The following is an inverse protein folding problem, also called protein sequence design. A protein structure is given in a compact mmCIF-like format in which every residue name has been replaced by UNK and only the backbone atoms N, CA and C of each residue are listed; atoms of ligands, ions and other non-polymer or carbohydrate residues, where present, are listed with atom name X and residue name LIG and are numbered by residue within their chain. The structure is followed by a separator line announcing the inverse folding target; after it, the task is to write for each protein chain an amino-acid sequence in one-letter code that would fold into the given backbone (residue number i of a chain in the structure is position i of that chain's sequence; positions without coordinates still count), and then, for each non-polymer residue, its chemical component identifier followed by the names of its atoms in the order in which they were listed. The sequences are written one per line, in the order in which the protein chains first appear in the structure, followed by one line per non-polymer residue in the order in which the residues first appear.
data_IF_544518802523
#
_entry.id   IF_544518802523
#
_cell.length_a   1.000
_cell.length_b   1.000
_cell.length_c   1.000
_cell.angle_alpha   90.00
_cell.angle_beta   90.00
_cell.angle_gamma   90.00
#
_symmetry.space_group_name_H-M   'P 1'
#
loop_
_entity.id
_entity.type
_entity.pdbx_description
1 polymer ?
#
# COMPACT_ATOMS: atom_id res chain seq x y z
N UNK A 1 -3.04 10.24 0.01
CA UNK A 1 -1.91 10.45 -0.41
C UNK A 1 -1.85 12.50 -0.06
N UNK A 2 -1.08 12.92 0.81
CA UNK A 2 -1.31 14.20 1.03
C UNK A 2 0.04 14.76 0.35
N UNK A 3 0.92 13.88 -0.31
CA UNK A 3 1.89 14.77 -1.03
C UNK A 3 1.79 15.12 -2.43
N UNK A 4 2.80 15.91 -2.94
CA UNK A 4 2.60 16.05 -4.32
C UNK A 4 3.54 14.61 -5.14
N UNK A 5 4.09 13.90 -4.75
CA UNK A 5 4.39 12.50 -5.10
C UNK A 5 3.88 11.72 -5.27
N UNK A 6 4.19 10.35 -6.09
CA UNK A 6 3.17 9.62 -6.30
C UNK A 6 3.91 8.23 -5.55
N UNK A 7 3.69 7.61 -4.34
CA UNK A 7 3.85 6.64 -3.98
C UNK A 7 3.08 5.09 -3.56
N UNK A 8 3.98 4.46 -4.49
CA UNK A 8 3.86 3.02 -4.47
C UNK A 8 4.12 2.32 -3.24
N UNK A 9 3.12 1.91 -2.76
CA UNK A 9 2.77 1.48 -0.86
C UNK A 9 3.19 -0.39 -1.28
N UNK A 10 3.69 -0.73 -0.78
CA UNK A 10 3.99 -2.08 -0.41
C UNK A 10 3.70 -2.87 0.65
N UNK A 11 2.68 -3.81 0.82
CA UNK A 11 2.48 -4.92 1.98
C UNK A 11 3.61 -5.88 2.02
N UNK A 12 4.12 -6.44 3.07
CA UNK A 12 5.05 -7.57 2.67
C UNK A 12 4.05 -8.70 3.31
N UNK A 13 3.80 -9.97 3.08
CA UNK A 13 3.33 -11.46 3.44
C UNK A 13 1.70 -11.70 2.69
N UNK A 14 1.15 -10.32 2.55
CA UNK A 14 0.08 -10.77 2.31
C UNK A 14 -0.16 -9.63 0.69
N UNK A 15 -1.06 -10.19 -0.04
CA UNK A 15 -1.56 -9.46 -1.47
C UNK A 15 -3.06 -9.12 -1.25
N UNK A 16 -3.39 -7.37 -2.01
CA UNK A 16 -4.63 -7.04 -1.34
C UNK A 16 -5.36 -6.67 -2.79
N UNK A 17 -6.19 -6.35 -2.70
CA UNK A 17 -7.32 -5.99 -3.69
C UNK A 17 -7.60 -4.59 -3.67
N UNK A 18 -7.19 -3.75 -4.93
CA UNK A 18 -7.88 -2.29 -4.80
C UNK A 18 -9.62 -2.65 -4.83
N UNK A 19 -10.03 -1.96 -4.12
CA UNK A 19 -11.63 -1.76 -3.76
C UNK A 19 -12.31 -0.07 -4.42
N UNK A 20 -11.44 0.70 -4.32
CA UNK A 20 -11.73 2.00 -4.39
C UNK A 20 -10.38 3.05 -4.70
N UNK A 21 -10.76 4.28 -5.45
CA UNK A 21 -9.72 5.03 -5.81
C UNK A 21 -10.73 6.32 -6.21
N UNK A 22 -10.53 7.62 -5.36
CA UNK A 22 -10.90 8.20 -5.08
C UNK A 22 -11.08 9.54 -6.69
N UNK A 23 -9.98 9.38 -7.12
CA UNK A 23 -8.98 9.80 -8.20
C UNK A 23 -9.68 9.45 -10.04
N UNK A 24 -9.35 7.76 -9.78
CA UNK A 24 -9.97 7.36 -11.05
C UNK A 24 -10.55 6.03 -10.69
N UNK A 25 -11.00 5.70 -12.23
CA UNK A 25 -11.46 4.30 -11.97
C UNK A 25 -10.66 3.30 -11.74
N UNK A 26 -10.46 2.17 -11.26
CA UNK A 26 -9.53 0.88 -10.94
C UNK A 26 -10.46 -0.28 -11.06
N UNK A 27 -9.34 -1.51 -11.32
CA UNK A 27 -10.15 -2.64 -12.06
C UNK A 27 -9.40 -3.11 -10.80
N UNK A 28 -10.34 -4.41 -10.60
CA UNK A 28 -10.11 -5.33 -8.65
C UNK A 28 -8.95 -6.34 -9.04
N UNK A 29 -7.72 -5.60 -9.41
CA UNK A 29 -6.15 -6.39 -9.26
C UNK A 29 -6.02 -6.49 -7.76
N UNK A 30 -5.40 -7.53 -8.12
CA UNK A 30 -4.54 -8.62 -7.08
C UNK A 30 -2.89 -8.30 -7.12
N UNK A 31 -2.50 -7.21 -6.09
CA UNK A 31 -1.48 -7.22 -5.77
C UNK A 31 -0.59 -7.14 -4.56
N UNK A 32 0.65 -6.74 -4.07
CA UNK A 32 1.27 -6.83 -3.29
C UNK A 32 1.59 -5.11 -3.38
N UNK A 33 1.59 -4.70 -4.17
CA UNK A 33 1.67 -2.32 -4.38
C UNK A 33 0.92 -2.39 -5.43
N UNK A 34 0.48 -0.76 -4.54
CA UNK A 34 -0.23 -0.06 -5.87
C UNK A 34 0.44 1.42 -5.93
N UNK A 35 0.15 2.02 -6.87
CA UNK A 35 1.08 3.48 -6.76
C UNK A 35 0.08 4.37 -6.70
N UNK A 36 -0.15 5.01 -5.29
CA UNK A 36 -1.09 5.97 -4.92
C UNK A 36 -0.75 7.36 -5.67
N UNK A 37 -1.62 8.11 -6.55
CA UNK A 37 -1.35 9.96 -6.95
C UNK A 37 -1.35 10.72 -5.84
N UNK A 38 -1.15 11.66 -6.16
CA UNK A 38 -1.01 12.90 -5.59
C UNK A 38 -2.20 13.19 -4.91
N UNK A 39 -2.51 13.16 -3.46
CA UNK A 39 -4.30 13.79 -3.45
C UNK A 39 -5.25 12.70 -3.24
N UNK A 40 -4.93 10.94 -3.94
CA UNK A 40 -5.38 10.30 -4.29
C UNK A 40 -5.51 9.51 -2.71
N UNK A 41 -7.08 9.16 -2.37
CA UNK A 41 -7.29 8.19 -1.37
C UNK A 41 -7.89 6.57 -2.12
N UNK A 42 -7.34 5.39 -1.72
CA UNK A 42 -7.77 4.20 -2.40
C UNK A 42 -8.01 3.73 -0.97
N UNK A 43 -8.81 2.79 -1.09
CA UNK A 43 -9.06 1.51 -0.37
C UNK A 43 -8.30 0.43 -1.03
N UNK A 44 -7.79 -0.40 -0.10
CA UNK A 44 -7.56 -1.68 -0.30
C UNK A 44 -8.01 -2.57 0.69
N UNK A 45 -8.29 -4.08 0.42
CA UNK A 45 -8.73 -4.84 1.18
C UNK A 45 -7.61 -6.58 0.88
N UNK A 46 -7.57 -6.78 2.17
CA UNK A 46 -6.76 -7.82 1.86
C UNK A 46 -7.48 -9.00 3.11
N UNK A 47 -6.85 -10.44 3.04
CA UNK A 47 -7.05 -11.09 4.20
C UNK A 47 -5.79 -10.99 5.09
N UNK A 48 -5.88 -10.96 6.46
CA UNK A 48 -5.14 -11.35 7.22
C UNK A 48 -4.88 -12.87 7.54
N UNK A 49 -4.37 -13.66 6.97
CA UNK A 49 -4.15 -14.79 7.11
C UNK A 49 -2.91 -15.33 7.37
N UNK A 50 -2.05 -14.50 7.15
CA UNK A 50 -0.31 -15.17 7.52
C UNK A 50 0.40 -14.06 8.65
N UNK A 51 0.22 -15.29 9.80
CA UNK A 51 0.90 -14.23 11.15
C UNK A 51 2.17 -14.11 11.05
N UNK A 52 2.53 -12.92 11.86
CA UNK A 52 4.04 -12.47 11.86
C UNK A 52 3.87 -10.76 11.57
N UNK A 53 4.91 -9.73 12.27
CA UNK A 53 5.06 -8.56 11.66
C UNK A 53 5.70 -8.16 10.09
N UNK A 54 4.46 -7.83 9.40
CA UNK A 54 5.16 -7.69 7.46
C UNK A 54 5.11 -6.14 7.72
N UNK A 55 6.23 -5.60 6.88
CA UNK A 55 6.28 -4.46 6.65
C UNK A 55 5.45 -4.47 5.66
N UNK A 56 5.19 -2.68 6.00
CA UNK A 56 4.26 -1.98 5.25
C UNK A 56 5.25 -0.44 4.49
N UNK A 57 5.74 -0.16 3.54
CA UNK A 57 6.17 0.83 3.20
C UNK A 57 6.17 1.37 1.74
N UNK A 58 6.63 2.40 1.75
CA UNK A 58 6.70 2.97 -0.09
C UNK A 58 7.59 2.30 -0.45
N UNK A 59 7.62 1.71 -1.77
CA UNK A 59 8.53 0.91 -2.52
C UNK A 59 9.41 2.01 -3.46
N UNK A 60 9.48 3.61 -2.99
CA UNK A 60 10.71 4.01 -3.68
C UNK A 60 11.33 4.27 -2.43
N UNK A 61 12.99 3.39 -2.72
CA UNK A 61 13.77 3.20 -2.11
C UNK A 61 14.33 4.41 -0.94
N UNK A 62 14.33 5.56 -1.48
CA UNK A 62 15.11 7.10 -0.97
C UNK A 62 13.75 7.15 -0.09
N UNK A 63 12.58 7.10 -0.05
CA UNK A 63 11.20 7.11 0.76
C UNK A 63 11.49 5.82 1.56
N UNK A 64 11.84 4.81 1.61
CA UNK A 64 11.78 3.76 2.78
C UNK A 64 13.06 3.62 3.57
N UNK A 65 13.59 4.67 3.29
CA UNK A 65 15.06 4.77 4.04
C UNK A 65 15.20 5.62 4.60
N UNK A 66 14.20 6.92 4.26
CA UNK A 66 14.30 8.27 5.22
C UNK A 66 13.07 8.39 5.99
N UNK A 67 12.27 6.83 6.26
CA UNK A 67 11.40 6.87 7.39
C UNK A 67 9.63 6.57 6.95
N UNK A 68 9.38 6.37 5.52
CA UNK A 68 8.17 6.33 5.50
C UNK A 68 7.77 4.71 5.22
N UNK A 69 8.18 3.74 6.55
CA UNK A 69 7.93 2.58 6.71
C UNK A 69 7.26 2.23 7.76
N UNK A 70 6.59 1.38 7.71
CA UNK A 70 5.64 0.94 9.44
C UNK A 70 5.65 -0.56 9.49
N UNK A 71 5.07 -1.46 10.24
CA UNK A 71 4.20 -2.68 10.56
C UNK A 71 2.89 -2.83 10.32
N UNK A 72 2.37 -4.24 9.82
CA UNK A 72 1.01 -4.76 10.19
C UNK A 72 1.42 -6.27 11.02
N UNK A 73 0.83 -6.33 12.14
CA UNK A 73 1.02 -7.62 12.78
C UNK A 73 -0.60 -7.99 12.93
N UNK A 74 -0.08 -9.36 12.44
CA UNK A 74 -1.19 -10.50 12.17
C UNK A 74 -1.03 -11.18 13.37
N UNK A 75 -1.95 -11.64 14.41
CA UNK A 75 -2.31 -12.48 15.70
C UNK A 75 -2.99 -13.82 15.24
#
# INVERSE_FOLDING_TARGET
NLTPQSHPMHLHGMSFKVLSSSTRAVQPLISDTYLIQPNEKVSLGFVADNPGDWLLHCHIIEHQKSGMTSYVRVV
#
